data_IF_339919535651
#
_entry.id   IF_339919535651
#
_cell.length_a   1.000
_cell.length_b   1.000
_cell.length_c   1.000
_cell.angle_alpha   90.00
_cell.angle_beta   90.00
_cell.angle_gamma   90.00
#
_symmetry.space_group_name_H-M   'P 1'
#
loop_
_entity.id
_entity.type
_entity.pdbx_description
1 polymer ?
#
# COMPACT_ATOMS: atom_id res chain seq x y z
N UNK A 1 -19.33 -34.70 0.71
CA UNK A 1 -19.14 -35.44 -0.61
C UNK A 1 -18.02 -34.86 -1.00
N UNK A 2 -16.75 -35.50 -0.65
CA UNK A 2 -15.39 -35.45 -1.41
C UNK A 2 -14.87 -34.96 -2.63
N UNK A 3 -14.58 -33.98 -2.87
CA UNK A 3 -13.95 -34.02 -4.30
C UNK A 3 -11.78 -34.10 -4.38
N UNK A 4 -12.06 -34.99 -5.44
CA UNK A 4 -10.65 -35.51 -5.41
C UNK A 4 -9.71 -34.73 -6.34
N UNK A 5 -8.66 -34.80 -5.53
CA UNK A 5 -7.31 -34.00 -6.19
C UNK A 5 -7.11 -34.97 -7.45
N UNK A 6 -6.62 -34.60 -8.70
CA UNK A 6 -6.00 -35.29 -9.68
C UNK A 6 -4.76 -34.29 -10.06
N UNK A 7 -3.97 -34.93 -10.18
CA UNK A 7 -2.67 -34.05 -10.72
C UNK A 7 -2.16 -35.02 -12.03
N UNK A 8 -2.08 -34.01 -12.97
CA UNK A 8 -1.09 -34.43 -14.00
C UNK A 8 0.31 -33.96 -14.33
N UNK A 9 0.80 -35.11 -14.63
CA UNK A 9 2.36 -34.95 -14.65
C UNK A 9 3.05 -33.94 -15.99
N UNK A 10 4.31 -33.87 -15.95
CA UNK A 10 5.10 -33.23 -16.83
C UNK A 10 5.61 -34.45 -18.11
N UNK A 11 5.65 -34.06 -19.12
CA UNK A 11 6.44 -34.96 -20.39
C UNK A 11 7.43 -33.82 -20.86
N UNK A 12 8.16 -33.50 -21.08
CA UNK A 12 9.42 -33.21 -21.66
C UNK A 12 9.64 -33.98 -23.34
N UNK A 13 9.87 -33.16 -24.12
CA UNK A 13 10.49 -33.66 -25.40
C UNK A 13 11.71 -32.71 -25.68
N UNK A 14 12.94 -32.52 -25.61
CA UNK A 14 13.88 -32.19 -26.47
C UNK A 14 14.39 -32.63 -27.64
N UNK A 15 14.42 -31.95 -28.76
CA UNK A 15 14.92 -32.40 -29.67
C UNK A 15 16.68 -31.58 -30.00
N UNK A 16 17.18 -32.51 -30.17
CA UNK A 16 18.59 -31.89 -30.61
C UNK A 16 18.73 -31.93 -32.27
N UNK A 17 19.10 -30.47 -32.83
CA UNK A 17 19.12 -30.19 -34.14
C UNK A 17 21.09 -30.33 -34.11
N UNK A 18 21.86 -30.47 -34.65
CA UNK A 18 23.27 -30.73 -35.53
C UNK A 18 23.51 -29.86 -36.16
N UNK A 19 24.05 -28.79 -36.44
CA UNK A 19 24.60 -28.21 -37.30
C UNK A 19 25.64 -27.57 -37.45
N UNK A 20 26.58 -28.44 -38.33
CA UNK A 20 28.66 -27.85 -39.00
C UNK A 20 28.58 -26.58 -39.28
N UNK A 21 29.55 -25.68 -38.65
CA UNK A 21 29.64 -24.67 -39.60
C UNK A 21 31.46 -24.31 -38.68
N UNK A 22 32.47 -24.37 -39.66
CA UNK A 22 33.83 -24.20 -39.20
C UNK A 22 34.04 -22.74 -39.61
N UNK A 23 34.49 -21.82 -38.87
CA UNK A 23 35.22 -20.76 -39.11
C UNK A 23 36.15 -19.77 -38.12
N UNK A 24 37.57 -20.18 -38.60
CA UNK A 24 38.49 -19.55 -38.12
C UNK A 24 38.84 -18.27 -36.87
N UNK A 25 39.33 -18.61 -35.93
CA UNK A 25 39.60 -17.95 -34.59
C UNK A 25 40.35 -16.42 -34.89
N UNK A 26 39.79 -15.99 -33.98
CA UNK A 26 40.74 -14.45 -33.55
C UNK A 26 40.66 -14.52 -31.89
N UNK A 27 41.51 -13.63 -31.36
CA UNK A 27 41.21 -13.53 -29.60
C UNK A 27 40.33 -12.32 -29.51
N UNK A 28 39.66 -13.40 -28.35
CA UNK A 28 38.31 -12.57 -27.96
C UNK A 28 38.66 -12.11 -26.83
N UNK A 29 38.82 -10.61 -26.41
CA UNK A 29 39.03 -9.65 -25.17
C UNK A 29 38.10 -10.72 -24.07
N UNK A 30 38.70 -10.99 -23.14
CA UNK A 30 38.30 -11.82 -21.67
C UNK A 30 37.22 -9.95 -21.10
N UNK A 31 36.32 -10.28 -21.43
CA UNK A 31 35.40 -9.46 -20.37
C UNK A 31 35.25 -10.08 -19.37
N UNK A 32 35.89 -9.92 -18.24
CA UNK A 32 35.39 -10.49 -16.75
C UNK A 32 34.11 -9.70 -16.49
N UNK A 33 33.15 -9.83 -17.26
CA UNK A 33 31.56 -9.30 -16.58
C UNK A 33 31.82 -9.61 -15.18
N UNK A 34 31.82 -8.70 -14.49
CA UNK A 34 31.48 -8.48 -13.11
C UNK A 34 30.02 -8.52 -13.12
N UNK A 35 29.31 -9.63 -13.22
CA UNK A 35 28.03 -9.84 -13.03
C UNK A 35 27.55 -9.94 -11.40
N UNK A 36 27.65 -8.77 -10.92
CA UNK A 36 26.91 -8.05 -9.61
C UNK A 36 25.71 -7.93 -9.96
N UNK A 37 25.11 -9.37 -10.08
CA UNK A 37 23.21 -9.14 -10.00
C UNK A 37 22.96 -7.50 -9.51
N UNK A 38 22.55 -6.78 -10.10
CA UNK A 38 22.08 -5.62 -10.08
C UNK A 38 21.41 -5.83 -8.78
N UNK A 39 21.14 -4.86 -7.53
CA UNK A 39 20.48 -5.07 -6.39
C UNK A 39 18.62 -4.52 -7.06
N UNK A 40 17.39 -4.76 -6.37
CA UNK A 40 16.41 -3.92 -6.66
C UNK A 40 16.60 -2.67 -7.23
N UNK A 41 15.41 -2.33 -8.37
CA UNK A 41 15.97 -0.92 -8.61
C UNK A 41 14.40 -0.07 -8.81
N UNK A 42 14.01 0.82 -8.93
CA UNK A 42 12.87 1.86 -9.58
C UNK A 42 13.41 2.24 -10.99
N UNK A 43 12.12 1.76 -12.03
CA UNK A 43 12.65 2.41 -13.69
C UNK A 43 11.07 3.07 -13.32
N UNK A 44 11.05 4.27 -14.40
CA UNK A 44 10.54 5.14 -15.08
C UNK A 44 9.45 4.72 -15.96
N UNK A 45 8.06 4.08 -16.12
CA UNK A 45 7.14 3.75 -16.66
C UNK A 45 6.60 5.01 -17.26
N UNK A 46 6.28 6.33 -16.76
CA UNK A 46 5.97 7.34 -17.30
C UNK A 46 6.33 8.61 -16.64
N UNK A 47 6.34 10.10 -17.14
CA UNK A 47 7.04 11.22 -16.54
C UNK A 47 5.91 11.88 -16.57
N UNK A 48 4.74 12.29 -16.08
CA UNK A 48 3.77 13.35 -16.30
C UNK A 48 4.33 15.15 -15.99
N UNK A 49 3.75 15.57 -16.42
CA UNK A 49 3.73 17.55 -16.45
C UNK A 49 3.83 17.54 -15.28
N UNK A 50 4.57 18.43 -14.53
CA UNK A 50 4.75 19.20 -13.03
C UNK A 50 3.22 20.11 -12.41
N UNK A 51 2.06 20.01 -13.36
CA UNK A 51 1.38 20.43 -12.67
C UNK A 51 0.15 19.51 -12.27
N UNK A 52 0.79 17.92 -12.38
CA UNK A 52 0.15 17.26 -11.86
C UNK A 52 0.28 16.73 -10.95
N UNK A 53 -0.37 15.43 -10.08
CA UNK A 53 -0.14 15.08 -8.83
C UNK A 53 -0.90 13.31 -9.05
N UNK A 54 -0.25 12.66 -8.80
CA UNK A 54 -0.54 10.81 -8.59
C UNK A 54 -0.80 10.74 -6.63
N UNK A 55 -1.62 10.71 -6.71
CA UNK A 55 -2.01 9.74 -5.58
C UNK A 55 -2.61 8.32 -4.85
N UNK A 56 -3.10 7.66 -6.36
CA UNK A 56 -3.48 6.47 -6.09
C UNK A 56 -3.13 5.11 -6.84
N UNK A 57 -3.00 4.26 -7.10
CA UNK A 57 -2.62 2.92 -8.31
C UNK A 57 -3.37 1.53 -7.83
N UNK A 58 -4.05 1.37 -8.75
CA UNK A 58 -4.72 -0.23 -8.70
C UNK A 58 -3.95 -1.03 -9.72
N UNK A 59 -3.84 -2.21 -9.70
CA UNK A 59 -3.83 -3.00 -10.72
C UNK A 59 -4.37 -4.49 -10.77
N UNK A 60 -5.81 -4.67 -11.88
CA UNK A 60 -6.00 -5.84 -12.01
C UNK A 60 -5.55 -6.85 -12.86
N UNK A 61 -4.53 -6.68 -13.78
CA UNK A 61 -3.99 -7.43 -14.77
C UNK A 61 -2.45 -6.76 -14.71
N UNK A 62 -1.26 -7.10 -15.50
CA UNK A 62 -0.51 -6.93 -16.26
C UNK A 62 -0.40 -5.94 -16.78
N UNK A 63 -1.73 -5.88 -17.72
CA UNK A 63 -1.99 -4.65 -19.00
C UNK A 63 -3.25 -4.06 -18.65
N UNK A 64 -3.72 -4.25 -17.46
CA UNK A 64 -5.00 -3.38 -17.15
C UNK A 64 -4.13 -2.77 -15.28
N UNK A 65 -3.87 -1.73 -15.42
CA UNK A 65 -3.84 -0.42 -14.47
C UNK A 65 -4.57 0.80 -14.22
N UNK A 66 -4.75 1.07 -13.52
CA UNK A 66 -5.43 2.71 -13.50
C UNK A 66 -4.26 2.90 -12.49
N UNK A 67 -4.25 4.49 -12.45
CA UNK A 67 -3.97 5.64 -11.31
C UNK A 67 -4.67 6.94 -11.41
N UNK A 68 -5.10 7.54 -10.07
CA UNK A 68 -5.98 8.00 -9.59
C UNK A 68 -4.84 9.74 -9.25
N UNK A 69 -4.92 10.60 -9.39
CA UNK A 69 -4.22 11.68 -9.72
C UNK A 69 -5.21 13.28 -9.39
N UNK A 70 -4.73 14.41 -8.80
CA UNK A 70 -5.60 15.62 -9.57
C UNK A 70 -4.31 16.80 -10.43
N UNK A 71 -4.71 17.54 -10.77
CA UNK A 71 -4.00 18.87 -11.49
C UNK A 71 -3.65 19.84 -9.95
N UNK A 72 -2.46 20.21 -9.96
CA UNK A 72 -1.68 21.09 -8.71
C UNK A 72 -1.82 22.81 -9.30
N UNK A 73 -2.10 23.40 -8.51
CA UNK A 73 -2.12 24.58 -8.86
C UNK A 73 -1.64 25.25 -7.15
N UNK A 74 -0.03 25.59 -7.57
CA UNK A 74 0.95 25.91 -6.40
C UNK A 74 0.74 24.13 -5.88
N UNK A 75 0.68 24.61 -4.22
CA UNK A 75 0.90 23.11 -3.67
C UNK A 75 -0.34 22.14 -3.03
N UNK A 76 -1.04 23.04 -2.95
CA UNK A 76 -1.95 21.48 -3.07
C UNK A 76 -3.08 20.96 -4.66
N UNK A 77 -3.54 19.82 -4.40
CA UNK A 77 -4.70 19.24 -5.75
C UNK A 77 -5.61 20.22 -5.71
N UNK A 78 -5.77 20.62 -7.02
CA UNK A 78 -7.39 21.22 -7.01
C UNK A 78 -8.40 20.29 -7.15
N UNK A 79 -9.52 20.47 -6.16
CA UNK A 79 -10.53 19.41 -5.76
C UNK A 79 -11.23 19.83 -6.87
N UNK A 80 -11.12 20.34 -8.31
CA UNK A 80 -11.84 20.80 -9.29
C UNK A 80 -11.60 19.82 -10.59
N UNK A 81 -10.05 19.22 -10.63
CA UNK A 81 -9.64 18.62 -11.66
C UNK A 81 -8.60 17.38 -11.37
N UNK A 82 -9.96 16.34 -10.65
CA UNK A 82 -9.35 15.11 -10.36
C UNK A 82 -9.13 13.66 -11.39
N UNK A 83 -8.20 13.26 -12.09
CA UNK A 83 -8.39 12.56 -13.07
C UNK A 83 -8.04 11.10 -13.20
N UNK A 84 -8.26 10.13 -13.66
CA UNK A 84 -7.73 8.99 -13.58
C UNK A 84 -6.97 8.67 -15.09
N UNK A 85 -5.89 7.85 -14.55
CA UNK A 85 -4.72 7.60 -15.76
C UNK A 85 -5.41 5.86 -15.90
N UNK A 86 -5.11 5.12 -17.16
CA UNK A 86 -5.32 3.66 -17.53
C UNK A 86 -4.20 3.33 -18.20
N UNK A 87 -3.59 2.52 -17.89
CA UNK A 87 -2.81 1.80 -19.01
C UNK A 87 -3.38 0.38 -19.13
N UNK A 88 -3.71 0.46 -20.30
CA UNK A 88 -3.60 -0.61 -21.32
C UNK A 88 -2.74 -1.23 -22.50
N UNK A 89 -2.53 -2.25 -21.99
CA UNK A 89 -0.93 -2.95 -22.29
C UNK A 89 0.42 -1.69 -22.29
N UNK A 90 0.55 -1.03 -23.37
CA UNK A 90 1.88 -0.66 -23.06
C UNK A 90 1.75 1.39 -22.99
N UNK A 91 0.77 1.53 -22.82
CA UNK A 91 0.31 3.10 -23.13
C UNK A 91 -0.74 3.80 -21.84
N UNK A 92 -0.28 4.95 -20.99
CA UNK A 92 -0.94 5.43 -20.09
C UNK A 92 -1.95 6.24 -21.12
N UNK A 93 -3.08 6.42 -21.20
CA UNK A 93 -4.15 7.72 -21.05
C UNK A 93 -4.80 8.10 -20.42
N UNK A 94 -5.33 9.25 -20.31
CA UNK A 94 -6.29 10.09 -19.43
C UNK A 94 -7.87 9.09 -19.68
N UNK A 95 -8.65 8.89 -18.71
CA UNK A 95 -9.86 8.80 -18.70
C UNK A 95 -10.55 9.51 -17.69
N UNK A 96 -11.75 9.87 -18.55
CA UNK A 96 -12.96 10.53 -17.68
C UNK A 96 -13.10 10.06 -16.00
N UNK A 97 -13.37 11.06 -15.16
CA UNK A 97 -13.79 10.69 -13.83
C UNK A 97 -15.92 10.31 -14.03
N UNK A 98 -15.76 9.42 -13.25
CA UNK A 98 -16.98 8.14 -13.50
C UNK A 98 -18.57 9.15 -13.45
N UNK A 99 -19.01 9.26 -14.14
CA UNK A 99 -20.40 10.51 -14.42
C UNK A 99 -21.14 10.31 -12.86
N UNK A 100 -21.23 9.08 -13.03
CA UNK A 100 -21.74 8.34 -10.85
C UNK A 100 -21.46 8.60 -10.01
N UNK A 101 -20.40 9.60 -9.96
CA UNK A 101 -19.33 10.27 -8.81
C UNK A 101 -20.09 11.65 -8.94
N UNK A 102 -20.30 12.55 -9.88
CA UNK A 102 -20.77 13.72 -9.75
C UNK A 102 -19.51 14.76 -10.24
N UNK A 103 -19.72 15.73 -9.65
CA UNK A 103 -18.85 16.97 -10.31
C UNK A 103 -18.40 17.63 -8.90
N UNK A 104 -17.25 18.07 -8.66
CA UNK A 104 -16.58 18.72 -7.69
C UNK A 104 -16.12 17.81 -6.81
N UNK A 105 -14.83 16.37 -6.59
CA UNK A 105 -14.43 15.47 -6.46
C UNK A 105 -13.23 15.62 -6.02
N UNK A 106 -12.59 15.42 -4.45
CA UNK A 106 -11.19 15.12 -3.86
C UNK A 106 -10.88 13.91 -3.61
N UNK A 107 -9.67 13.59 -3.25
CA UNK A 107 -9.26 12.21 -2.78
C UNK A 107 -9.69 11.06 -3.40
N UNK A 108 -9.26 10.93 -4.97
CA UNK A 108 -9.74 9.45 -5.26
C UNK A 108 -8.78 8.45 -4.76
N UNK A 109 -9.03 7.50 -4.32
CA UNK A 109 -9.07 5.94 -3.69
C UNK A 109 -9.40 5.21 -4.34
N UNK A 110 -8.39 4.26 -4.92
CA UNK A 110 -8.66 2.81 -5.75
C UNK A 110 -8.10 1.98 -4.70
N UNK A 111 -9.10 0.67 -4.50
CA UNK A 111 -9.22 -0.01 -3.84
C UNK A 111 -9.37 -1.40 -4.81
N UNK A 112 -8.76 -2.48 -4.63
CA UNK A 112 -8.95 -3.80 -5.58
C UNK A 112 -10.05 -4.49 -5.12
N UNK A 113 -10.62 -5.59 -6.04
CA UNK A 113 -11.42 -6.34 -5.58
C UNK A 113 -11.25 -7.97 -5.97
N UNK A 114 -11.32 -8.39 -4.52
CA UNK A 114 -10.69 -9.49 -4.69
C UNK A 114 -9.31 -9.67 -4.41
N UNK A 115 -8.85 -10.48 -5.55
CA UNK A 115 -6.64 -10.17 -6.24
C UNK A 115 -6.96 -9.21 -7.02
N UNK A 116 -8.04 -8.19 -7.27
CA UNK A 116 -8.12 -7.49 -8.03
C UNK A 116 -8.66 -8.01 -9.67
N UNK A 117 -8.95 -8.90 -9.82
CA UNK A 117 -9.36 -9.70 -11.02
C UNK A 117 -10.90 -9.46 -11.85
N UNK A 118 -11.59 -9.12 -10.36
CA UNK A 118 -12.79 -8.88 -10.16
C UNK A 118 -13.24 -7.24 -10.37
N UNK A 119 -11.97 -6.26 -10.99
CA UNK A 119 -12.32 -4.86 -10.52
C UNK A 119 -11.65 -4.25 -9.78
N UNK A 120 -12.27 -3.41 -9.49
CA UNK A 120 -11.65 -2.17 -8.04
C UNK A 120 -12.96 -0.96 -7.87
N UNK A 121 -12.93 -0.74 -6.63
CA UNK A 121 -13.37 0.27 -6.61
C UNK A 121 -12.75 1.79 -6.25
N UNK A 122 -13.53 2.72 -6.86
CA UNK A 122 -13.32 4.14 -6.72
C UNK A 122 -14.05 4.97 -5.90
N UNK A 123 -13.53 5.62 -4.92
CA UNK A 123 -14.28 5.86 -4.06
C UNK A 123 -13.56 7.76 -4.15
N UNK A 124 -14.19 8.71 -3.94
CA UNK A 124 -13.59 10.45 -4.06
C UNK A 124 -14.49 10.84 -3.09
N UNK A 125 -14.23 12.01 -2.50
CA UNK A 125 -14.53 12.86 -1.68
C UNK A 125 -15.02 14.29 -2.04
N UNK A 126 -16.27 14.43 -1.59
CA UNK A 126 -17.13 15.93 -1.94
C UNK A 126 -16.64 17.06 -0.86
N UNK A 127 -16.11 18.53 -1.57
CA UNK A 127 -15.39 19.49 -0.83
C UNK A 127 -17.15 19.97 0.01
N UNK A 128 -16.83 19.98 1.34
CA UNK A 128 -17.54 20.66 2.32
C UNK A 128 -18.59 19.93 2.65
N UNK A 129 -18.79 18.75 2.35
CA UNK A 129 -19.69 17.31 2.88
C UNK A 129 -18.25 16.35 3.33
N UNK A 130 -18.75 15.75 4.76
CA UNK A 130 -18.53 14.89 5.47
C UNK A 130 -18.43 13.07 4.36
N UNK A 131 -18.81 13.77 3.25
CA UNK A 131 -19.39 12.15 2.39
C UNK A 131 -18.84 11.88 1.24
N UNK A 132 -18.18 10.58 1.10
CA UNK A 132 -17.75 9.83 0.02
C UNK A 132 -18.93 9.38 -0.64
N UNK A 133 -18.45 9.52 -2.67
CA UNK A 133 -19.18 8.82 -3.29
C UNK A 133 -18.35 7.49 -4.03
N UNK A 134 -18.83 5.94 -3.97
CA UNK A 134 -17.70 5.11 -4.19
C UNK A 134 -18.77 4.33 -5.41
N UNK A 135 -17.90 4.46 -6.39
CA UNK A 135 -18.38 3.28 -8.21
C UNK A 135 -17.51 2.21 -8.01
N UNK A 136 -17.88 0.94 -8.53
CA UNK A 136 -17.15 0.01 -8.73
C UNK A 136 -16.92 -0.25 -10.61
N UNK A 137 -15.60 -0.56 -10.89
CA UNK A 137 -15.17 -0.78 -12.36
C UNK A 137 -15.76 -1.89 -12.10
N UNK A 138 -16.08 -3.02 -13.26
CA UNK A 138 -16.13 -4.30 -13.14
C UNK A 138 -15.91 -5.14 -14.61
N UNK A 139 -14.49 -4.05 -15.23
CA UNK A 139 -13.66 -4.12 -16.35
C UNK A 139 -14.15 -3.45 -17.23
N UNK A 140 -15.78 -3.42 -17.42
CA UNK A 140 -16.00 -3.00 -18.93
C UNK A 140 -16.71 -1.64 -18.53
N UNK A 141 -17.63 -1.39 -17.13
CA UNK A 141 -18.55 -0.03 -17.07
C UNK A 141 -18.35 0.54 -15.29
N UNK A 142 -18.81 1.56 -15.31
CA UNK A 142 -19.21 2.14 -13.76
C UNK A 142 -20.08 1.42 -13.34
N UNK A 143 -20.29 1.46 -12.05
CA UNK A 143 -21.16 1.31 -11.37
C UNK A 143 -21.59 1.83 -9.58
N UNK A 144 -22.28 3.00 -9.68
CA UNK A 144 -22.46 3.21 -8.01
C UNK A 144 -22.63 2.41 -7.34
N UNK A 145 -22.31 2.53 -5.96
CA UNK A 145 -23.11 2.05 -4.74
C UNK A 145 -23.42 2.90 -4.07
N UNK A 146 -24.46 2.83 -3.13
CA UNK A 146 -25.45 2.97 -2.48
C UNK A 146 -24.42 4.17 -0.97
N UNK A 147 -25.14 4.66 -1.25
CA UNK A 147 -24.40 6.28 0.14
C UNK A 147 -23.55 4.78 1.31
N UNK A 148 -22.39 5.31 1.93
CA UNK A 148 -22.31 4.73 2.68
C UNK A 148 -23.00 5.90 4.00
N UNK A 149 -23.42 4.55 5.20
CA UNK A 149 -24.47 5.37 5.91
C UNK A 149 -23.83 6.48 6.75
N UNK A 150 -24.61 7.42 7.32
CA UNK A 150 -24.33 8.40 8.03
C UNK A 150 -23.38 9.64 7.26
N UNK A 151 -23.01 9.21 5.29
CA UNK A 151 -21.67 10.29 4.58
C UNK A 151 -20.77 10.33 5.41
N UNK A 152 -20.44 9.16 5.91
CA UNK A 152 -18.97 8.65 6.62
C UNK A 152 -17.87 8.65 5.29
N UNK A 153 -17.13 9.37 5.91
CA UNK A 153 -15.51 9.35 4.89
C UNK A 153 -14.89 8.20 5.30
N UNK A 154 -14.64 7.19 3.86
CA UNK A 154 -14.24 6.19 4.26
C UNK A 154 -11.78 6.34 4.71
N UNK A 155 -11.64 5.69 5.49
CA UNK A 155 -10.35 6.24 6.56
C UNK A 155 -9.47 4.58 5.23
N UNK A 156 -10.25 3.67 5.42
CA UNK A 156 -9.77 2.33 4.90
C UNK A 156 -11.05 0.98 4.27
N UNK A 157 -10.41 0.74 3.05
CA UNK A 157 -11.70 -0.29 1.96
C UNK A 157 -10.98 -1.49 2.01
N UNK A 158 -11.87 -2.65 2.27
CA UNK A 158 -11.62 -4.42 2.11
C UNK A 158 -12.35 -5.05 1.50
N UNK A 159 -12.55 -5.07 0.06
CA UNK A 159 -12.89 -5.88 -0.72
C UNK A 159 -13.12 -6.84 -1.02
N UNK A 160 -13.88 -8.21 -0.63
CA UNK A 160 -13.84 -9.40 -1.56
C UNK A 160 -14.94 -9.80 -2.80
N UNK A 161 -15.90 -8.97 -2.92
CA UNK A 161 -16.59 -8.86 -4.41
C UNK A 161 -17.75 -7.71 -4.09
N UNK A 162 -18.81 -7.77 -5.75
CA UNK A 162 -19.44 -6.75 -5.79
C UNK A 162 -20.15 -6.58 -4.72
N UNK A 163 -20.74 -7.45 -3.59
CA UNK A 163 -21.11 -7.95 -3.01
C UNK A 163 -21.20 -7.78 -1.52
N UNK A 164 -19.81 -7.86 -1.38
CA UNK A 164 -19.52 -7.83 -0.31
C UNK A 164 -17.66 -6.69 0.07
N UNK A 165 -17.89 -5.23 0.65
CA UNK A 165 -17.66 -4.10 1.09
C UNK A 165 -17.56 -3.75 1.66
N UNK A 166 -16.27 -4.15 2.84
CA UNK A 166 -16.43 -3.38 4.44
C UNK A 166 -15.69 -1.95 4.08
N UNK A 167 -15.86 -1.02 4.82
CA UNK A 167 -15.69 0.55 4.97
C UNK A 167 -15.12 0.40 6.20
N UNK A 168 -13.70 0.93 6.69
CA UNK A 168 -13.20 1.13 8.26
C UNK A 168 -13.43 2.79 8.03
N UNK A 169 -14.73 3.30 8.82
CA UNK A 169 -15.01 4.86 9.10
C UNK A 169 -13.97 6.32 9.71
N UNK A 170 -14.02 7.05 9.60
CA UNK A 170 -13.50 8.45 10.08
C UNK A 170 -14.12 8.28 11.65
N UNK A 171 -14.87 7.89 11.86
CA UNK A 171 -16.37 8.02 13.26
C UNK A 171 -16.29 6.29 13.67
N UNK A 172 -15.38 6.09 13.98
CA UNK A 172 -14.79 4.74 15.08
C UNK A 172 -16.16 3.56 14.32
N UNK A 173 -16.57 3.41 13.18
CA UNK A 173 -17.41 2.38 13.11
C UNK A 173 -17.07 1.62 11.56
N UNK A 174 -17.15 0.42 11.29
CA UNK A 174 -17.44 -0.26 10.04
C UNK A 174 -18.56 -0.49 9.27
N UNK A 175 -18.98 -0.02 8.34
CA UNK A 175 -19.88 -0.54 6.76
C UNK A 175 -19.36 -1.79 5.81
N UNK A 176 -20.53 -2.72 5.91
CA UNK A 176 -20.81 -3.87 5.44
C UNK A 176 -21.39 -3.58 4.38
N UNK A 177 -21.35 -3.55 3.00
CA UNK A 177 -22.29 -3.94 2.07
C UNK A 177 -22.11 -5.32 1.64
N UNK A 178 -23.33 -5.66 1.64
CA UNK A 178 -23.58 -7.51 1.52
C UNK A 178 -24.47 -7.79 0.25
N UNK A 179 -24.50 -6.69 -0.53
CA UNK A 179 -25.14 -6.85 -2.65
C UNK A 179 -26.55 -5.87 -2.18
N UNK A 180 -26.91 -5.67 -1.13
CA UNK A 180 -28.26 -5.19 -0.86
C UNK A 180 -28.81 -4.45 -0.39
N UNK A 181 -27.70 -4.37 0.98
CA UNK A 181 -27.86 -3.11 2.00
C UNK A 181 -26.38 -2.71 2.90
N UNK A 182 -26.37 -2.11 3.21
CA UNK A 182 -25.11 -1.39 4.77
C UNK A 182 -25.16 -1.95 5.61
N UNK A 183 -24.48 -2.68 6.12
CA UNK A 183 -24.86 -2.75 7.95
C UNK A 183 -23.47 -2.16 8.08
N UNK A 184 -24.01 -1.02 9.43
CA UNK A 184 -23.06 -0.86 10.41
C UNK A 184 -22.80 -1.80 12.08
N UNK A 185 -21.47 -1.36 11.89
CA UNK A 185 -20.88 -1.99 13.15
C UNK A 185 -20.23 -0.90 13.89
N UNK A 186 -20.57 -0.68 15.60
CA UNK A 186 -19.37 0.16 16.17
C UNK A 186 -18.49 -0.71 16.83
N UNK A 187 -17.27 -0.26 16.41
CA UNK A 187 -15.99 -0.65 17.21
C UNK A 187 -15.77 -0.79 17.74
N UNK A 188 -15.16 -1.83 19.07
CA UNK A 188 -14.51 -2.00 20.59
C UNK A 188 -13.71 -0.68 21.07
N UNK A 189 -12.75 -0.66 19.90
CA UNK A 189 -11.70 0.30 19.77
C UNK A 189 -11.63 1.16 18.78
N UNK A 190 -10.88 2.35 18.63
CA UNK A 190 -10.32 2.52 17.36
C UNK A 190 -9.67 1.98 16.59
N UNK A 191 -9.90 1.92 15.13
CA UNK A 191 -9.04 1.61 14.22
C UNK A 191 -8.73 2.36 13.10
N UNK A 192 -7.69 2.41 12.66
CA UNK A 192 -6.95 2.79 11.45
C UNK A 192 -6.65 2.24 10.06
N UNK A 193 -6.45 0.70 10.39
CA UNK A 193 -6.32 0.23 9.03
C UNK A 193 -7.13 -1.28 9.34
N UNK A 194 -7.50 -1.42 8.00
CA UNK A 194 -8.15 -3.13 7.82
C UNK A 194 -7.88 -4.14 6.60
N UNK A 195 -7.73 -5.26 6.85
CA UNK A 195 -7.43 -6.28 5.80
C UNK A 195 -7.85 -7.41 5.90
N UNK A 196 -7.97 -8.12 5.24
CA UNK A 196 -8.52 -9.49 5.47
C UNK A 196 -8.55 -10.43 4.47
N UNK A 197 -8.31 -11.66 4.97
CA UNK A 197 -8.13 -12.97 4.02
C UNK A 197 -9.38 -13.47 3.63
N UNK A 198 -10.28 -13.32 3.92
CA UNK A 198 -11.61 -13.74 3.39
C UNK A 198 -13.39 -12.74 4.25
N UNK A 199 -14.43 -13.04 3.93
CA UNK A 199 -15.64 -12.14 3.94
C UNK A 199 -15.61 -12.89 5.69
N UNK A 200 -15.33 -13.88 6.30
CA UNK A 200 -15.65 -14.29 7.46
C UNK A 200 -13.92 -13.62 8.49
N UNK A 201 -13.17 -13.60 7.71
CA UNK A 201 -11.93 -13.27 8.65
C UNK A 201 -11.25 -11.95 8.27
N UNK A 202 -11.65 -11.31 9.08
CA UNK A 202 -10.97 -9.57 8.91
C UNK A 202 -10.30 -9.32 9.90
N UNK A 203 -9.43 -8.42 10.10
CA UNK A 203 -8.47 -7.93 10.88
C UNK A 203 -8.61 -6.05 10.58
N UNK A 204 -9.04 -5.71 12.08
CA UNK A 204 -9.12 -4.13 11.91
C UNK A 204 -8.08 -3.70 13.40
N UNK A 205 -6.88 -2.70 13.35
CA UNK A 205 -6.17 -2.16 14.08
C UNK A 205 -5.65 -0.99 14.50
N UNK A 206 -5.48 -0.44 15.26
CA UNK A 206 -5.03 0.80 15.47
C UNK A 206 -4.99 0.86 16.91
N UNK A 207 -5.39 1.40 18.21
CA UNK A 207 -5.40 2.04 19.17
C UNK A 207 -6.69 1.94 20.21
N UNK A 208 -6.15 1.81 21.45
CA UNK A 208 -7.33 2.04 22.67
C UNK A 208 -6.78 2.87 23.93
N UNK A 209 -7.84 3.83 24.19
CA UNK A 209 -7.60 4.64 25.25
C UNK A 209 -7.32 4.34 26.26
N UNK A 210 -6.28 4.71 26.97
CA UNK A 210 -6.25 4.08 28.33
C UNK A 210 -6.53 4.99 29.80
N UNK A 211 -7.04 4.70 30.80
CA UNK A 211 -7.03 5.75 31.91
C UNK A 211 -6.21 6.48 32.44
N UNK A 212 -4.95 5.84 32.02
CA UNK A 212 -3.50 6.29 32.49
C UNK A 212 -2.69 8.03 32.55
N UNK A 213 -3.73 9.06 31.94
CA UNK A 213 -3.20 9.94 31.67
C UNK A 213 -2.88 10.87 33.12
N UNK A 214 -2.86 10.34 33.58
CA UNK A 214 -2.41 10.86 35.16
C UNK A 214 -1.57 10.73 36.13
N UNK A 215 -1.17 9.21 35.55
CA UNK A 215 -0.03 8.86 37.06
C UNK A 215 1.30 8.08 36.01
N UNK A 216 1.81 8.84 34.60
CA UNK A 216 2.78 8.70 34.04
C UNK A 216 2.54 7.14 33.02
N UNK A 217 1.17 6.93 32.83
CA UNK A 217 0.63 5.64 31.77
C UNK A 217 0.73 5.90 30.24
N UNK A 218 0.86 5.41 29.61
CA UNK A 218 0.08 5.05 28.34
C UNK A 218 -0.91 5.85 28.07
N UNK A 219 -0.80 7.04 27.40
CA UNK A 219 -2.31 7.18 26.98
C UNK A 219 -2.86 6.62 26.21
N UNK A 220 -2.41 5.72 25.08
CA UNK A 220 -3.11 4.77 24.06
C UNK A 220 -1.95 3.25 24.27
N UNK A 221 -2.57 2.03 24.07
CA UNK A 221 -2.01 0.83 23.40
C UNK A 221 -2.77 0.54 22.74
N UNK A 222 -1.91 -0.26 21.87
CA UNK A 222 -2.41 -1.43 20.95
C UNK A 222 -4.01 -1.84 20.84
N UNK A 223 -4.08 -1.59 19.54
CA UNK A 223 -5.71 -2.63 19.56
C UNK A 223 -5.59 -3.29 18.51
N UNK A 224 -6.08 -4.39 18.42
CA UNK A 224 -6.50 -5.31 17.46
C UNK A 224 -8.03 -5.56 17.30
N UNK A 225 -8.80 -5.56 16.09
CA UNK A 225 -9.76 -6.35 16.73
C UNK A 225 -10.23 -7.24 15.42
N UNK A 226 -10.97 -8.24 15.68
CA UNK A 226 -11.11 -9.52 14.44
C UNK A 226 -12.68 -9.86 14.33
N UNK A 227 -12.62 -9.81 13.03
CA UNK A 227 -14.35 -10.38 12.56
C UNK A 227 -14.46 -11.94 12.47
N UNK A 228 -15.13 -12.21 13.00
CA UNK A 228 -15.20 -14.14 12.78
C UNK A 228 -16.57 -14.21 12.13
N UNK A 229 -16.95 -13.40 10.75
CA UNK A 229 -18.28 -14.03 10.25
C UNK A 229 -19.70 -13.17 11.35
N UNK A 230 -19.61 -13.17 11.79
CA UNK A 230 -20.61 -12.27 12.97
C UNK A 230 -20.34 -11.36 13.83
N UNK A 231 -19.37 -11.07 14.34
CA UNK A 231 -19.06 -9.97 15.30
C UNK A 231 -17.86 -9.15 15.49
N UNK A 232 -17.59 -8.24 15.32
CA UNK A 232 -16.23 -7.68 15.73
C UNK A 232 -15.98 -7.96 17.28
N UNK A 233 -15.09 -8.29 17.47
CA UNK A 233 -14.36 -8.61 18.87
C UNK A 233 -12.83 -8.36 18.98
N UNK A 234 -12.67 -7.02 20.53
CA UNK A 234 -11.53 -7.06 20.79
C UNK A 234 -10.44 -8.36 20.85
N UNK A 235 -9.20 -8.51 20.19
CA UNK A 235 -8.22 -9.28 20.60
C UNK A 235 -7.21 -8.65 21.56
N UNK A 236 -6.65 -9.05 22.38
CA UNK A 236 -5.45 -9.03 23.85
C UNK A 236 -4.56 -8.85 22.40
N UNK A 237 -3.73 -7.29 22.96
CA UNK A 237 -2.40 -7.37 21.84
C UNK A 237 -1.21 -7.34 23.35
N UNK A 238 0.05 -7.49 23.23
CA UNK A 238 1.03 -6.71 24.00
C UNK A 238 1.29 -5.21 24.12
N UNK A 239 0.99 -5.42 25.84
CA UNK A 239 0.95 -3.53 26.31
C UNK A 239 2.83 -3.28 26.07
N UNK A 240 2.92 -1.93 26.12
CA UNK A 240 3.84 -1.26 26.04
C UNK A 240 3.75 -0.23 26.97
N UNK A 241 4.84 0.01 27.40
CA UNK A 241 5.24 1.23 28.75
C UNK A 241 6.89 1.86 28.43
N UNK A 242 6.85 2.50 28.61
CA UNK A 242 8.33 3.38 28.52
C UNK A 242 8.81 3.53 30.34
N UNK A 243 10.31 2.96 30.45
CA UNK A 243 10.81 2.81 31.65
C UNK A 243 10.80 4.41 32.15
N UNK A 244 11.21 3.95 33.48
CA UNK A 244 11.11 5.42 34.03
C UNK A 244 12.37 6.43 33.84
N UNK A 245 12.50 7.62 33.53
CA UNK A 245 11.20 8.25 33.47
C UNK A 245 10.44 8.18 32.75
N UNK A 246 9.23 8.13 33.00
CA UNK A 246 8.09 8.52 31.67
C UNK A 246 8.22 9.27 30.88
N UNK A 247 7.93 9.62 29.59
CA UNK A 247 8.05 11.25 29.23
C UNK A 247 6.80 11.68 28.71
N UNK A 248 6.32 12.36 28.11
CA UNK A 248 5.90 13.61 28.48
C UNK A 248 4.50 12.65 27.16
N UNK A 249 3.23 12.33 27.58
CA UNK A 249 1.92 11.72 26.76
C UNK A 249 2.52 10.64 25.53
N UNK A 250 3.16 9.45 26.40
CA UNK A 250 3.15 8.02 25.91
C UNK A 250 2.55 7.55 25.10
N UNK A 251 2.08 7.19 24.24
CA UNK A 251 0.95 6.35 23.43
C UNK A 251 1.80 5.23 22.36
N UNK A 252 1.32 3.66 22.38
CA UNK A 252 1.40 2.69 21.51
C UNK A 252 0.25 2.80 20.85
N UNK A 253 0.56 2.09 19.37
CA UNK A 253 -0.55 2.54 18.65
C UNK A 253 -0.52 1.40 16.65
N UNK A 254 -1.09 0.92 16.78
CA UNK A 254 -1.14 -0.30 15.02
C UNK A 254 -1.20 1.08 14.31
N UNK A 255 -0.76 0.85 13.30
CA UNK A 255 -0.96 1.71 12.05
C UNK A 255 -1.29 0.84 10.36
N UNK A 256 -0.92 -0.56 10.85
CA UNK A 256 -0.94 -1.28 9.25
C UNK A 256 -1.29 -2.81 9.60
N UNK A 257 -2.24 -3.09 9.34
CA UNK A 257 -2.78 -5.01 9.60
C UNK A 257 -2.25 -5.59 7.44
N UNK A 258 -1.44 -6.34 8.03
CA UNK A 258 -1.60 -7.35 6.96
C UNK A 258 -2.01 -8.88 6.49
N UNK A 259 -2.77 -9.17 6.45
CA UNK A 259 -3.40 -10.64 6.51
C UNK A 259 -2.87 -11.61 5.63
N UNK A 260 -1.79 -12.47 6.13
CA UNK A 260 -1.09 -13.17 4.89
C UNK A 260 -2.04 -14.57 5.09
N UNK A 261 -2.48 -15.01 6.24
CA UNK A 261 -3.65 -15.96 6.46
C UNK A 261 -3.91 -15.95 7.62
N UNK A 262 -5.05 -17.12 8.13
CA UNK A 262 -5.61 -16.81 9.42
C UNK A 262 -4.85 -17.21 10.52
N UNK A 263 -3.87 -18.04 10.22
CA UNK A 263 -2.78 -17.96 11.38
C UNK A 263 -1.38 -17.15 11.11
N UNK A 264 -1.55 -16.37 10.33
CA UNK A 264 -0.26 -15.36 10.14
C UNK A 264 -0.56 -14.50 9.59
N UNK A 265 -1.15 -13.46 10.43
CA UNK A 265 -1.72 -11.61 10.59
C UNK A 265 -0.38 -10.85 11.17
N UNK A 266 0.03 -9.89 10.41
CA UNK A 266 1.34 -8.65 10.63
C UNK A 266 0.52 -7.43 11.03
N UNK A 267 0.57 -6.95 12.29
CA UNK A 267 0.48 -5.42 12.35
C UNK A 267 2.29 -4.92 12.27
N UNK A 268 1.81 -3.71 12.16
CA UNK A 268 3.08 -2.73 12.31
C UNK A 268 2.19 -0.97 12.83
N UNK A 269 3.15 -0.56 14.04
CA UNK A 269 2.93 0.57 14.15
C UNK A 269 4.18 1.12 14.83
N UNK A 270 4.26 2.34 16.48
CA UNK A 270 4.59 2.99 16.68
C UNK A 270 4.29 3.29 18.10
N UNK A 271 5.28 2.98 19.00
CA UNK A 271 5.22 3.46 20.59
C UNK A 271 6.37 4.63 20.70
N UNK A 272 5.63 6.06 21.03
CA UNK A 272 6.22 6.67 20.85
C UNK A 272 5.14 7.81 21.84
N UNK A 273 6.24 9.14 22.16
CA UNK A 273 5.52 10.18 23.08
C UNK A 273 5.37 11.66 22.47
N UNK A 274 4.96 12.69 22.74
CA UNK A 274 5.11 14.25 22.63
C UNK A 274 5.97 14.62 22.75
N UNK A 275 7.19 14.82 21.77
CA UNK A 275 8.35 15.32 21.48
C UNK A 275 8.40 17.07 21.93
N UNK A 276 9.74 17.34 22.56
CA UNK A 276 9.86 18.66 22.81
C UNK A 276 9.52 18.74 24.00
N UNK A 277 9.26 18.18 24.86
CA UNK A 277 8.87 18.76 26.21
C UNK A 277 9.97 18.15 27.21
N UNK A 278 10.93 17.77 27.26
CA UNK A 278 11.83 17.04 27.70
C UNK A 278 13.50 17.50 27.52
N UNK A 279 14.12 17.24 28.26
CA UNK A 279 15.89 17.31 27.66
C UNK A 279 16.24 15.83 27.26
N UNK A 280 15.58 14.89 28.16
CA UNK A 280 15.80 13.70 27.84
C UNK A 280 14.97 12.64 27.16
N UNK A 281 14.91 12.68 25.65
CA UNK A 281 13.96 12.13 24.92
C UNK A 281 14.62 10.60 24.52
N UNK A 282 13.68 9.41 25.38
CA UNK A 282 13.59 7.97 24.23
C UNK A 282 14.06 7.83 23.14
N UNK A 283 14.36 6.67 22.85
CA UNK A 283 14.26 6.54 20.87
C UNK A 283 12.18 5.81 20.89
N UNK A 284 12.08 5.81 20.02
CA UNK A 284 11.03 5.48 19.55
C UNK A 284 11.13 4.68 19.46
N UNK A 285 10.00 3.19 20.06
CA UNK A 285 10.16 1.85 19.53
C UNK A 285 8.82 0.98 18.11
N UNK A 286 9.47 0.45 17.72
CA UNK A 286 8.31 0.43 16.27
C UNK A 286 8.07 -1.04 16.72
N UNK A 287 6.49 -0.68 17.01
CA UNK A 287 5.59 -1.72 17.09
C UNK A 287 5.42 -2.86 16.17
N UNK A 288 6.08 -3.90 16.68
CA UNK A 288 5.89 -5.05 15.62
C UNK A 288 4.80 -6.60 16.10
N UNK A 289 3.79 -6.97 15.84
CA UNK A 289 3.02 -7.68 16.04
C UNK A 289 2.70 -9.23 14.89
N UNK A 290 3.05 -9.93 15.41
CA UNK A 290 2.27 -11.07 14.52
C UNK A 290 1.23 -11.86 15.29
N UNK A 291 0.24 -12.35 14.61
CA UNK A 291 -1.02 -13.42 15.05
C UNK A 291 -0.60 -14.82 14.58
N UNK A 292 -0.24 -15.51 15.64
CA UNK A 292 -0.03 -16.99 15.16
C UNK A 292 -1.20 -18.04 14.94
N UNK A 293 -2.49 -17.42 15.25
CA UNK A 293 -3.93 -18.34 15.31
C UNK A 293 -4.23 -18.61 16.57
N UNK A 294 -4.01 -18.04 17.40
CA UNK A 294 -4.34 -17.76 19.16
C UNK A 294 -3.78 -16.64 19.83
N UNK A 295 -3.13 -16.22 19.33
CA UNK A 295 -2.26 -15.12 20.16
C UNK A 295 -1.45 -13.60 19.35
N UNK A 296 -1.74 -12.70 19.71
CA UNK A 296 -0.75 -11.63 18.84
C UNK A 296 0.47 -11.42 19.78
N UNK A 297 1.95 -11.82 19.65
CA UNK A 297 2.87 -12.04 19.58
C UNK A 297 4.19 -10.97 19.28
N UNK A 298 4.80 -10.26 20.19
CA UNK A 298 5.76 -9.16 19.19
C UNK A 298 6.84 -10.02 18.59
N UNK A 299 7.50 -9.45 17.99
CA UNK A 299 7.97 -9.93 16.79
C UNK A 299 9.15 -9.41 16.69
N UNK A 300 10.49 -9.60 16.83
CA UNK A 300 11.69 -9.04 16.80
C UNK A 300 11.59 -8.12 15.49
N UNK A 301 12.56 -7.18 14.98
CA UNK A 301 12.68 -6.07 14.15
C UNK A 301 13.55 -6.74 13.26
N UNK A 302 13.38 -6.42 11.73
CA UNK A 302 14.36 -6.95 10.62
C UNK A 302 15.72 -6.20 11.14
N UNK A 303 16.47 -7.26 10.72
CA UNK A 303 18.33 -7.17 10.62
C UNK A 303 18.92 -5.62 9.40
N UNK A 304 19.74 -4.72 10.40
CA UNK A 304 20.20 -4.24 9.53
C UNK A 304 19.72 -2.87 8.96
N UNK A 305 19.43 -2.86 7.75
CA UNK A 305 18.87 -1.22 7.19
C UNK A 305 17.62 -1.45 7.27
N UNK A 306 16.75 -2.56 7.69
CA UNK A 306 15.57 -2.35 7.68
C UNK A 306 14.50 -2.46 8.90
N UNK A 307 15.75 -2.50 9.86
CA UNK A 307 14.93 -2.12 11.32
C UNK A 307 14.09 -1.03 11.33
N UNK A 308 12.98 -1.11 12.27
CA UNK A 308 12.31 -0.10 11.99
C UNK A 308 11.02 0.67 11.01
N UNK A 309 11.72 -0.25 9.96
CA UNK A 309 10.60 0.06 8.70
C UNK A 309 9.25 -0.25 8.71
N UNK A 310 8.33 0.32 8.43
CA UNK A 310 7.28 -0.04 8.17
C UNK A 310 6.75 -0.86 6.66
N UNK A 311 6.43 -2.02 6.39
CA UNK A 311 5.59 -2.02 5.15
C UNK A 311 4.66 -1.22 3.78
N UNK A 312 4.50 -1.37 2.87
CA UNK A 312 4.62 -0.61 2.10
C UNK A 312 3.42 -0.79 1.10
N UNK A 313 3.99 -2.17 0.80
CA UNK A 313 3.06 -2.95 0.20
C UNK A 313 3.70 -4.66 0.22
N UNK A 314 2.81 -5.25 0.09
CA UNK A 314 3.78 -7.22 0.08
C UNK A 314 3.45 -7.29 -1.43
N UNK A 315 4.66 -7.92 -1.72
CA UNK A 315 5.02 -8.40 -2.84
C UNK A 315 4.83 -10.25 -2.67
N UNK A 316 4.02 -10.11 -2.44
CA UNK A 316 2.94 -11.64 -2.64
C UNK A 316 3.99 -12.50 -1.48
N UNK A 317 4.44 -13.71 -1.98
CA UNK A 317 5.22 -14.17 -0.98
C UNK A 317 6.83 -14.38 -1.20
N UNK A 318 7.07 -13.12 -2.16
CA UNK A 318 8.86 -12.96 -2.00
C UNK A 318 9.36 -11.66 -0.90
N UNK A 319 8.15 -11.11 -0.01
CA UNK A 319 8.95 -10.01 1.12
C UNK A 319 7.60 -8.85 0.81
N UNK A 320 8.79 -7.53 1.38
CA UNK A 320 8.03 -6.56 1.31
C UNK A 320 8.90 -5.41 0.99
N UNK A 321 7.90 -4.67 -0.06
CA UNK A 321 8.37 -3.34 -0.38
C UNK A 321 8.34 -2.02 1.65
N UNK A 322 9.52 -1.87 1.82
CA UNK A 322 9.72 -0.67 3.42
C UNK A 322 9.58 0.76 3.11
N UNK A 323 9.53 1.34 3.86
CA UNK A 323 9.50 2.78 4.09
C UNK A 323 11.06 3.15 3.48
N UNK A 324 11.28 3.98 2.71
CA UNK A 324 12.71 4.20 2.43
C UNK A 324 13.44 3.80 1.66
N UNK A 325 12.44 3.14 0.90
CA UNK A 325 13.26 2.10 -0.32
C UNK A 325 14.16 0.89 -0.10
N UNK A 326 13.50 0.18 1.07
CA UNK A 326 13.91 -0.86 1.32
C UNK A 326 12.91 -2.49 0.72
N UNK A 327 14.20 -3.26 1.19
CA UNK A 327 13.00 -4.54 0.05
C UNK A 327 13.63 -5.35 1.51
N UNK A 328 13.04 -6.22 2.08
CA UNK A 328 13.16 -7.37 2.33
C UNK A 328 12.34 -8.81 2.30
N UNK A 329 13.38 -9.63 2.16
CA UNK A 329 12.97 -10.42 1.27
C UNK A 329 12.28 -11.51 2.14
N UNK A 330 11.68 -12.89 1.82
CA UNK A 330 11.38 -13.76 2.13
C UNK A 330 11.91 -14.44 3.31
N UNK A 331 13.57 -14.48 2.81
CA UNK A 331 14.46 -15.00 3.80
C UNK A 331 15.04 -14.21 4.35
N UNK A 332 14.47 -12.82 4.80
CA UNK A 332 14.97 -11.81 5.78
C UNK A 332 16.05 -10.96 5.25
N UNK A 333 16.33 -11.21 3.88
CA UNK A 333 17.67 -10.26 3.17
C UNK A 333 16.91 -8.62 3.18
N UNK A 334 17.69 -7.92 3.65
CA UNK A 334 17.45 -6.26 3.47
C UNK A 334 18.18 -6.15 2.39
N UNK A 335 17.68 -5.09 1.48
CA UNK A 335 18.40 -4.63 0.53
C UNK A 335 17.97 -3.29 -0.10
N UNK A 336 18.67 -2.34 -0.57
CA UNK A 336 18.23 -0.80 -0.91
C UNK A 336 17.63 -1.10 -2.53
N UNK A 337 16.01 -0.65 -2.38
CA UNK A 337 16.14 -0.34 -4.13
C UNK A 337 16.49 0.82 -4.08
N UNK A 338 17.17 0.97 -5.92
CA UNK A 338 17.78 1.78 -5.69
C UNK A 338 16.53 3.00 -6.39
N UNK A 339 17.33 4.14 -6.65
CA UNK A 339 16.14 5.37 -7.11
C UNK A 339 16.66 5.57 -8.50
N UNK A 340 16.08 5.57 -9.77
CA UNK A 340 16.36 6.03 -11.04
C UNK A 340 16.32 7.75 -10.90
N UNK A 341 17.31 8.45 -11.68
CA UNK A 341 17.11 9.52 -12.10
C UNK A 341 16.16 10.15 -13.31
N UNK A 342 15.68 11.63 -13.26
CA UNK A 342 15.12 11.71 -14.39
C UNK A 342 15.96 12.14 -15.42
N UNK A 343 15.93 11.83 -16.81
CA UNK A 343 16.81 12.26 -17.85
C UNK A 343 16.71 14.07 -17.29
N UNK A 344 17.96 14.42 -17.97
CA UNK A 344 17.79 15.71 -18.22
C UNK A 344 16.97 16.42 -19.27
N UNK A 345 16.64 17.67 -19.03
CA UNK A 345 15.50 18.07 -19.94
C UNK A 345 14.19 18.51 -19.17
N UNK A 346 13.19 19.77 -19.74
CA UNK A 346 11.74 19.54 -19.40
C UNK A 346 12.05 20.49 -17.66
N UNK A 347 13.18 21.73 -17.77
CA UNK A 347 13.35 22.36 -16.86
C UNK A 347 14.46 21.36 -15.85
N UNK A 348 14.54 20.32 -15.70
CA UNK A 348 15.53 19.60 -14.76
C UNK A 348 17.07 19.69 -15.21
N UNK A 349 17.79 20.04 -14.22
CA UNK A 349 18.97 20.14 -14.66
C UNK A 349 19.97 18.88 -14.50
N UNK A 350 21.13 18.70 -15.21
CA UNK A 350 22.01 17.52 -14.95
C UNK A 350 22.23 17.45 -13.30
N UNK A 351 23.08 18.28 -12.52
CA UNK A 351 23.20 18.41 -11.09
C UNK A 351 22.18 18.62 -10.01
N UNK A 352 20.75 19.18 -10.65
CA UNK A 352 19.57 19.30 -9.48
C UNK A 352 19.73 17.79 -8.29
N UNK A 353 19.38 18.13 -7.35
CA UNK A 353 19.35 16.79 -6.11
C UNK A 353 17.64 16.10 -6.52
N UNK A 354 17.61 15.01 -6.62
CA UNK A 354 16.57 14.58 -7.18
C UNK A 354 16.22 13.63 -5.84
N UNK A 355 15.04 13.30 -5.86
CA UNK A 355 14.06 12.28 -4.20
C UNK A 355 13.42 12.02 -4.76
N UNK A 356 12.88 10.57 -4.95
CA UNK A 356 12.13 9.72 -5.14
C UNK A 356 10.66 9.97 -4.18
N UNK A 357 9.80 9.64 -3.91
CA UNK A 357 8.30 9.67 -3.25
C UNK A 357 7.29 9.45 -3.90
N UNK A 358 7.12 8.16 -3.71
CA UNK A 358 5.61 6.90 -3.60
C UNK A 358 4.69 7.31 -2.34
N UNK A 359 3.21 7.71 -3.57
CA UNK A 359 1.95 8.00 -2.92
C UNK A 359 1.63 7.15 -2.29
N UNK A 360 1.90 5.44 -3.61
CA UNK A 360 1.47 4.38 -3.43
C UNK A 360 2.24 3.44 -4.19
N UNK A 361 1.61 1.95 -3.62
CA UNK A 361 2.83 1.32 -4.30
C UNK A 361 2.09 -0.07 -4.33
N UNK A 362 1.55 -0.55 -5.59
CA UNK A 362 0.75 -1.49 -5.81
C UNK A 362 1.44 -2.90 -6.71
N UNK A 363 1.18 -4.27 -5.58
CA UNK A 363 1.59 -5.53 -6.72
C UNK A 363 0.85 -5.67 -7.66
N UNK A 364 1.21 -6.50 -8.76
CA UNK A 364 0.35 -6.48 -10.05
C UNK A 364 0.37 -8.01 -10.16
N UNK A 365 -1.05 -8.33 -9.83
CA UNK A 365 -1.26 -9.61 -9.82
C UNK A 365 -1.02 -10.49 -10.70
N UNK A 366 -0.41 -11.87 -10.37
CA UNK A 366 0.03 -12.96 -11.36
C UNK A 366 1.06 -12.60 -12.20
N UNK A 367 2.07 -11.68 -12.12
CA UNK A 367 3.32 -11.31 -12.71
C UNK A 367 4.49 -10.85 -12.09
N UNK A 368 4.25 -10.74 -10.95
CA UNK A 368 5.70 -11.02 -9.54
C UNK A 368 6.22 -9.27 -9.77
N UNK A 369 5.38 -8.38 -10.71
CA UNK A 369 5.62 -6.68 -10.64
C UNK A 369 5.50 -6.20 -9.74
N UNK A 370 5.89 -5.56 -9.44
CA UNK A 370 5.56 -4.04 -8.46
C UNK A 370 5.78 -2.34 -8.93
N UNK A 371 4.15 -1.92 -9.11
CA UNK A 371 4.48 -0.76 -9.36
C UNK A 371 4.46 0.05 -8.55
N UNK A 372 4.90 1.42 -8.59
CA UNK A 372 4.45 2.70 -7.68
C UNK A 372 4.00 4.24 -8.52
N UNK A 373 3.49 5.26 -8.19
CA UNK A 373 2.63 5.85 -8.37
C UNK A 373 3.58 7.72 -7.55
N UNK A 374 3.52 8.29 -7.72
CA UNK A 374 4.01 9.64 -6.75
C UNK A 374 4.32 10.50 -7.73
N UNK A 375 5.52 11.13 -7.09
CA UNK A 375 6.65 12.20 -7.33
C UNK A 375 8.20 12.40 -7.47
N UNK A 376 8.89 12.80 -8.54
CA UNK A 376 10.49 12.89 -8.00
C UNK A 376 10.62 14.71 -8.04
N UNK A 377 10.95 14.90 -6.26
CA UNK A 377 10.89 16.51 -6.07
C UNK A 377 12.55 16.96 -6.33
N UNK A 378 12.36 17.46 -7.23
CA UNK A 378 13.43 18.18 -8.29
C UNK A 378 14.41 19.56 -7.53
N UNK A 379 15.05 19.93 -6.07
CA UNK A 379 15.64 20.52 -5.82
C UNK A 379 17.07 21.15 -6.48
N UNK A 380 16.62 21.91 -6.78
CA UNK A 380 17.57 22.87 -8.10
C UNK A 380 17.38 24.54 -7.64
N UNK A 381 18.68 25.46 -7.87
CA UNK A 381 18.32 26.97 -7.68
C UNK A 381 17.66 27.36 -8.68
N UNK A 382 16.33 28.35 -8.24
CA UNK A 382 15.36 29.13 -8.80
C UNK A 382 14.15 28.41 -9.42
N UNK A 383 13.96 26.89 -9.71
CA UNK A 383 12.81 26.83 -10.35
C UNK A 383 13.14 25.05 -9.80
N UNK A 384 12.85 24.94 -8.39
CA UNK A 384 12.15 23.21 -7.62
C UNK A 384 10.97 23.19 -8.19
N UNK A 385 10.89 21.70 -8.69
CA UNK A 385 9.66 21.57 -9.16
C UNK A 385 9.63 20.06 -8.32
N UNK A 386 8.09 19.55 -8.16
CA UNK A 386 8.07 17.89 -8.67
C UNK A 386 7.63 17.64 -9.51
N UNK A 387 7.86 16.33 -10.56
CA UNK A 387 7.41 15.80 -11.49
C UNK A 387 6.84 14.28 -11.16
N UNK A 388 5.46 13.88 -10.78
CA UNK A 388 4.67 13.06 -11.52
C UNK A 388 5.25 12.06 -12.05
N UNK A 389 5.26 10.83 -11.20
CA UNK A 389 5.92 9.47 -11.75
C UNK A 389 5.16 8.46 -12.03
N UNK A 390 5.14 7.03 -12.39
CA UNK A 390 4.98 5.92 -12.57
C UNK A 390 5.90 4.98 -12.58
N UNK A 391 6.67 4.33 -11.68
CA UNK A 391 7.28 3.53 -11.63
C UNK A 391 7.09 2.07 -11.29
N UNK A 392 8.31 1.13 -12.21
CA UNK A 392 8.11 -0.49 -11.87
C UNK A 392 9.48 -0.80 -11.13
N UNK A 393 8.84 -1.77 -9.78
CA UNK A 393 10.31 -2.34 -9.78
C UNK A 393 11.08 -3.52 -10.61
N UNK A 394 12.89 -3.11 -10.84
CA UNK A 394 13.01 -4.17 -11.58
C UNK A 394 13.64 -4.78 -10.39
N UNK A 395 13.91 -6.65 -10.27
CA UNK A 395 14.81 -6.95 -9.83
C UNK A 395 16.29 -7.24 -10.28
#
# INVERSE_FOLDING_TARGET
MRRTVAGLAVLGLALAGCGTGRGSGGPEPSGTADGRASGPRWVYDEVLDRDLSLSDVVATSADDVWAAGAARDGKEPSPDDVFLLRRDGARWERRPMPEELGDHLYGARLDPIGSGAEGFLLTASRPGSKTARTVRWDGSRWTALPEIPGGTQPLDVEAFGADDVWVLGLDSRTHHWDGSRWTTSVLPATAVALDGAAPDDLWAVGHRSTAGAGDGGELTQPAALHWDGRSWQQVGTPEYRFPEPVPAEPGASLDQVVVLAADDVRAYGTHTFNHGEGDDEPAEEAVRLRWDGSRWERTPDAEGECAGRAPVALDGGRGFVLAGNRYLAADGACTRITRPRLPGGDGVRPTSRQSLWLSAVEPVPGTGQVLGVGHVQVNQSGDPMDKPVVVSLRR
#
